data_IF_363817965795
#
_entry.id   IF_363817965795
#
_cell.length_a   1.000
_cell.length_b   1.000
_cell.length_c   1.000
_cell.angle_alpha   90.00
_cell.angle_beta   90.00
_cell.angle_gamma   90.00
#
_symmetry.space_group_name_H-M   'P 1'
#
loop_
_entity.id
_entity.type
_entity.pdbx_description
1 polymer ?
#
# COMPACT_ATOMS: atom_id res chain seq x y z
N UNK A 1 28.19 6.18 -7.96
CA UNK A 1 26.81 5.85 -7.31
C UNK A 1 26.47 4.74 -7.87
N UNK A 2 26.80 3.73 -6.36
CA UNK A 2 26.42 2.55 -5.96
C UNK A 2 25.41 1.76 -6.65
N UNK A 3 25.16 0.93 -6.87
CA UNK A 3 23.72 0.02 -6.92
C UNK A 3 22.98 0.23 -5.78
N UNK A 4 23.22 0.43 -4.56
CA UNK A 4 22.16 0.53 -3.41
C UNK A 4 21.68 1.65 -3.61
N UNK A 5 22.71 2.74 -3.83
CA UNK A 5 22.00 4.41 -3.99
C UNK A 5 20.75 4.44 -4.95
N UNK A 6 21.18 3.76 -6.08
CA UNK A 6 19.93 3.59 -6.90
C UNK A 6 18.73 3.14 -6.67
N UNK A 7 18.88 2.14 -5.74
CA UNK A 7 17.58 1.14 -5.24
C UNK A 7 16.88 2.49 -4.40
N UNK A 8 17.41 2.68 -3.68
CA UNK A 8 17.28 3.74 -2.41
C UNK A 8 16.36 5.22 -3.29
N UNK A 9 16.91 5.72 -4.18
CA UNK A 9 16.53 6.56 -5.46
C UNK A 9 15.16 6.42 -5.58
N UNK A 10 15.24 5.38 -6.52
CA UNK A 10 13.92 4.74 -6.83
C UNK A 10 12.30 4.62 -5.82
N UNK A 11 13.11 3.68 -4.88
CA UNK A 11 12.26 3.81 -3.48
C UNK A 11 11.82 5.00 -3.21
N UNK A 12 12.76 6.33 -2.88
CA UNK A 12 12.13 7.54 -2.69
C UNK A 12 10.64 7.99 -3.47
N UNK A 13 11.56 8.04 -4.78
CA UNK A 13 10.58 8.35 -5.79
C UNK A 13 9.18 7.66 -5.93
N UNK A 14 8.81 6.02 -5.91
CA UNK A 14 8.19 5.65 -5.89
C UNK A 14 7.26 5.82 -4.39
N UNK A 15 7.88 5.56 -3.25
CA UNK A 15 7.03 6.11 -2.73
C UNK A 15 6.30 7.84 -2.28
N UNK A 16 6.63 8.39 -3.20
CA UNK A 16 6.70 9.78 -3.06
C UNK A 16 4.97 9.60 -3.84
N UNK A 17 5.08 9.10 -5.14
CA UNK A 17 4.22 8.54 -5.76
C UNK A 17 3.15 8.18 -4.85
N UNK A 18 3.01 7.53 -4.02
CA UNK A 18 1.95 6.37 -3.14
C UNK A 18 1.63 7.48 -1.99
N UNK A 19 2.60 8.14 -1.64
CA UNK A 19 2.10 9.43 -1.19
C UNK A 19 1.03 10.47 -1.34
N UNK A 20 1.23 10.63 -2.51
CA UNK A 20 0.46 11.47 -3.33
C UNK A 20 -0.89 11.02 -3.56
N UNK A 21 -0.85 9.68 -3.93
CA UNK A 21 -1.96 8.54 -3.93
C UNK A 21 -2.95 8.53 -3.04
N UNK A 22 -2.44 8.28 -1.48
CA UNK A 22 -3.19 7.97 -0.46
C UNK A 22 -3.70 9.45 0.07
N UNK A 23 -3.08 10.98 -0.27
CA UNK A 23 -3.62 12.42 -0.30
C UNK A 23 -4.83 12.50 -1.35
N UNK A 24 -4.47 11.84 -2.07
CA UNK A 24 -5.96 11.89 -3.27
C UNK A 24 -7.32 11.34 -3.01
N UNK A 25 -6.70 10.23 -2.20
CA UNK A 25 -8.24 9.15 -1.82
C UNK A 25 -8.78 9.32 -0.20
N UNK A 26 -7.25 10.15 0.29
CA UNK A 26 -8.18 11.01 1.86
C UNK A 26 -8.85 11.87 1.44
N UNK A 27 -8.77 12.76 0.28
CA UNK A 27 -9.60 14.00 -0.06
C UNK A 27 -10.40 13.57 -0.47
N UNK A 28 -10.58 12.65 -1.56
CA UNK A 28 -12.22 11.70 -2.07
C UNK A 28 -12.95 11.49 -1.20
N UNK A 29 -11.96 10.65 0.42
CA UNK A 29 -13.27 10.29 1.18
C UNK A 29 -14.06 11.51 1.51
N UNK A 30 -13.25 12.52 1.86
CA UNK A 30 -13.62 13.82 2.42
C UNK A 30 -15.10 14.64 1.67
N UNK A 31 -14.88 14.17 0.45
CA UNK A 31 -15.56 14.86 -0.60
C UNK A 31 -16.55 13.77 -0.34
N UNK A 32 -16.92 12.92 -0.38
CA UNK A 32 -18.19 11.45 -0.22
C UNK A 32 -18.79 12.33 1.17
N UNK A 33 -18.03 12.55 2.94
CA UNK A 33 -18.33 12.59 3.70
C UNK A 33 -18.84 13.83 4.18
N UNK A 34 -18.63 14.72 3.01
CA UNK A 34 -19.75 16.45 2.70
C UNK A 34 -20.66 16.11 1.65
N UNK A 35 -21.19 15.06 0.97
CA UNK A 35 -21.85 15.01 -0.16
C UNK A 35 -21.23 15.92 -1.43
N UNK A 36 -19.94 16.07 -1.97
CA UNK A 36 -19.77 16.48 -2.88
C UNK A 36 -19.70 15.58 -4.34
N UNK A 37 -19.34 14.03 -3.86
CA UNK A 37 -19.09 13.33 -4.94
C UNK A 37 -20.50 11.92 -4.49
N UNK A 38 -21.13 11.73 -5.73
CA UNK A 38 -21.88 10.42 -5.68
C UNK A 38 -20.68 9.24 -5.73
N UNK A 39 -21.48 8.11 -4.81
CA UNK A 39 -20.61 7.25 -4.35
C UNK A 39 -20.44 6.01 -5.37
N UNK A 40 -21.13 6.47 -6.12
CA UNK A 40 -20.53 5.29 -7.43
C UNK A 40 -19.97 6.15 -8.78
N UNK A 41 -19.82 7.32 -8.42
CA UNK A 41 -18.48 8.13 -9.40
C UNK A 41 -16.87 7.83 -8.40
N UNK A 42 -17.18 7.91 -7.03
CA UNK A 42 -16.64 7.55 -6.18
C UNK A 42 -15.36 6.47 -6.47
N UNK A 43 -16.13 5.89 -6.26
CA UNK A 43 -15.93 3.70 -6.48
C UNK A 43 -15.20 4.01 -7.92
N UNK A 44 -15.92 4.02 -9.09
CA UNK A 44 -15.19 4.13 -10.34
C UNK A 44 -14.01 4.67 -10.34
N UNK A 45 -13.82 6.04 -9.88
CA UNK A 45 -12.16 6.61 -9.75
C UNK A 45 -11.39 6.06 -8.72
N UNK A 46 -11.93 5.43 -7.44
CA UNK A 46 -11.00 4.94 -6.61
C UNK A 46 -10.52 3.69 -7.33
N UNK A 47 -11.54 2.84 -7.74
CA UNK A 47 -10.86 1.21 -8.03
C UNK A 47 -9.82 1.75 -9.18
N UNK A 48 -9.74 2.26 -10.14
CA UNK A 48 -8.78 2.23 -11.05
C UNK A 48 -7.37 2.54 -10.46
N UNK A 49 -7.36 2.72 -9.50
CA UNK A 49 -5.86 3.55 -8.18
C UNK A 49 -5.66 2.45 -7.22
N UNK A 50 -6.53 1.34 -6.94
CA UNK A 50 -6.58 0.47 -6.22
C UNK A 50 -5.49 -0.23 -6.09
N UNK A 51 -5.30 -0.94 -7.16
CA UNK A 51 -4.55 -2.13 -8.06
C UNK A 51 -3.02 -1.49 -8.63
N UNK A 52 -2.93 -0.49 -8.94
CA UNK A 52 -1.62 0.22 -9.65
C UNK A 52 -0.87 0.28 -7.88
N UNK A 53 -1.59 0.88 -6.71
CA UNK A 53 -0.78 1.45 -5.93
C UNK A 53 -0.62 0.16 -5.11
N UNK A 54 -0.85 -1.03 -4.90
CA UNK A 54 -0.85 -2.26 -4.30
C UNK A 54 0.63 -2.88 -5.35
N UNK A 55 0.41 -2.72 -6.66
CA UNK A 55 0.94 -3.25 -7.36
C UNK A 55 2.75 -2.85 -7.14
N UNK A 56 2.70 -1.25 -7.14
CA UNK A 56 3.95 -0.71 -7.19
C UNK A 56 4.79 -0.75 -5.69
N UNK A 57 3.47 -0.77 -4.92
CA UNK A 57 4.69 -0.83 -3.09
C UNK A 57 4.54 -2.16 -3.10
N UNK A 58 3.85 -3.75 -3.67
CA UNK A 58 4.58 -5.27 -3.74
C UNK A 58 6.45 -5.24 -4.53
N UNK A 59 6.20 -4.54 -5.70
CA UNK A 59 7.58 -4.39 -6.92
C UNK A 59 8.42 -3.88 -5.89
N UNK A 60 8.46 -2.68 -5.48
CA UNK A 60 9.09 -2.09 -4.24
C UNK A 60 9.80 -3.25 -3.24
N UNK A 61 8.63 -3.93 -2.00
CA UNK A 61 9.50 -4.90 -1.24
C UNK A 61 9.78 -6.05 -2.20
N UNK A 62 9.43 -6.23 -3.27
CA UNK A 62 10.41 -7.10 -4.14
C UNK A 62 11.51 -7.24 -4.33
N UNK A 63 11.77 -5.79 -4.81
CA UNK A 63 12.84 -5.43 -4.77
C UNK A 63 14.21 -5.45 -3.94
N UNK A 64 13.37 -4.86 -2.75
CA UNK A 64 14.38 -4.97 -1.33
C UNK A 64 14.64 -6.48 -1.26
N UNK A 65 13.58 -7.30 -1.40
CA UNK A 65 13.71 -8.96 -0.82
C UNK A 65 14.99 -9.21 -1.90
N UNK A 66 15.20 -9.11 -3.20
CA UNK A 66 16.42 -9.79 -4.24
C UNK A 66 17.40 -9.30 -3.55
N UNK A 67 17.89 -8.12 -3.12
CA UNK A 67 18.77 -7.38 -2.81
C UNK A 67 19.36 -7.58 -1.22
N UNK A 68 18.59 -7.81 -0.05
CA UNK A 68 18.56 -8.64 0.88
C UNK A 68 18.67 -7.73 2.21
N UNK A 69 17.69 -6.48 2.08
CA UNK A 69 17.96 -4.94 2.87
C UNK A 69 16.70 -5.61 4.10
N UNK A 70 17.32 -6.87 4.71
CA UNK A 70 16.10 -6.74 6.26
C UNK A 70 15.74 -5.62 6.75
N UNK A 71 16.22 -5.19 6.88
CA UNK A 71 15.82 -3.73 7.91
C UNK A 71 14.17 -3.03 6.81
N UNK A 72 14.64 -2.67 5.60
CA UNK A 72 13.42 -2.07 4.60
C UNK A 72 12.79 -3.34 4.95
N UNK A 73 12.98 -4.38 4.36
CA UNK A 73 11.99 -5.54 4.46
C UNK A 73 10.86 -5.75 5.59
N UNK A 74 11.44 -5.57 6.67
CA UNK A 74 10.63 -5.94 8.03
C UNK A 74 9.80 -4.55 8.33
N UNK A 75 10.10 -3.69 7.70
CA UNK A 75 9.20 -2.26 7.89
C UNK A 75 8.15 -1.93 6.72
N UNK A 76 8.45 -3.29 5.51
CA UNK A 76 7.40 -2.86 4.49
C UNK A 76 6.29 -3.57 4.35
N UNK A 77 7.13 -4.68 5.41
CA UNK A 77 5.95 -6.25 5.47
C UNK A 77 4.40 -5.97 6.20
N UNK A 78 4.15 -5.06 7.06
CA UNK A 78 2.99 -4.59 7.96
C UNK A 78 1.90 -4.28 6.98
N UNK A 79 2.75 -2.99 6.12
CA UNK A 79 1.91 -2.77 5.02
C UNK A 79 1.37 -3.85 3.75
N UNK A 80 2.20 -4.29 3.15
CA UNK A 80 2.22 -5.59 1.92
C UNK A 80 1.69 -6.71 1.93
N UNK A 81 1.81 -7.29 3.85
CA UNK A 81 0.49 -7.62 4.41
C UNK A 81 -0.66 -7.13 3.96
N UNK A 82 -1.08 -6.70 4.73
CA UNK A 82 -2.40 -5.71 4.76
C UNK A 82 -2.55 -5.21 3.74
N UNK A 83 -2.11 -5.16 2.49
CA UNK A 83 -2.48 -4.71 0.42
C UNK A 83 -2.80 -6.23 0.35
N UNK A 84 -1.76 -7.04 0.58
CA UNK A 84 -1.81 -8.41 0.14
C UNK A 84 -3.24 -9.61 0.59
N UNK A 85 -3.52 -9.07 1.79
CA UNK A 85 -4.67 -9.86 2.35
C UNK A 85 -6.15 -9.37 1.38
N UNK A 86 -5.92 -8.01 1.12
CA UNK A 86 -7.16 -7.96 0.25
C UNK A 86 -7.06 -7.63 -1.15
N UNK A 87 -5.63 -7.80 -1.80
CA UNK A 87 -5.92 -8.57 -3.54
C UNK A 87 -5.60 -9.71 -3.68
N UNK A 88 -4.98 -10.31 -2.71
CA UNK A 88 -4.94 -12.11 -3.04
C UNK A 88 -5.60 -12.71 -2.15
N UNK A 89 -6.48 -13.25 -2.23
CA UNK A 89 -7.25 -14.55 -1.42
C UNK A 89 -5.77 -15.47 -1.42
N UNK A 90 -5.65 -15.03 0.19
CA UNK A 90 -4.52 -16.30 0.72
C UNK A 90 -5.19 -17.61 0.37
N UNK A 91 -4.48 -18.97 -0.73
CA UNK A 91 -5.16 -19.82 -0.81
C UNK A 91 -5.41 -21.04 0.64
N UNK A 92 -6.46 -21.11 0.77
CA UNK A 92 -6.96 -21.67 2.14
C UNK A 92 -5.92 -22.98 2.56
N UNK A 93 -4.94 -23.46 1.74
CA UNK A 93 -3.74 -24.46 2.04
C UNK A 93 -2.76 -23.06 2.76
N UNK A 94 -2.61 -22.28 2.74
CA UNK A 94 -1.63 -21.44 3.46
C UNK A 94 -1.65 -21.40 5.08
N UNK A 95 -3.01 -22.05 5.58
CA UNK A 95 -2.83 -22.32 7.06
C UNK A 95 -4.22 -23.93 7.25
N UNK A 96 -3.32 -24.86 7.13
CA UNK A 96 -4.07 -26.36 7.15
C UNK A 96 -3.45 -26.44 8.69
N UNK A 97 -5.08 -25.96 9.19
CA UNK A 97 -5.00 -25.71 10.89
C UNK A 97 -6.80 -26.46 11.09
N UNK A 98 -6.78 -27.48 10.60
CA UNK A 98 -8.34 -28.21 11.28
C UNK A 98 -9.56 -27.74 11.61
N UNK A 99 -9.77 -26.62 11.35
CA UNK A 99 -11.42 -26.28 12.02
C UNK A 99 -12.31 -26.00 10.54
N UNK A 100 -12.74 -26.79 10.24
CA UNK A 100 -13.70 -26.79 8.66
C UNK A 100 -14.81 -25.79 8.69
N UNK A 101 -15.72 -25.33 7.34
CA UNK A 101 -16.46 -24.81 6.99
C UNK A 101 -17.29 -23.29 7.35
N UNK A 102 -16.04 -22.23 6.52
CA UNK A 102 -17.22 -21.38 7.04
C UNK A 102 -16.39 -19.80 5.75
N UNK A 103 -15.65 -20.43 5.20
CA UNK A 103 -14.71 -19.78 3.95
C UNK A 103 -15.52 -19.72 2.67
N UNK A 104 -16.16 -20.49 1.92
CA UNK A 104 -16.15 -20.77 0.67
C UNK A 104 -17.86 -19.97 0.53
N UNK A 105 -17.43 -18.55 0.82
CA UNK A 105 -18.83 -17.56 0.18
C UNK A 105 -18.31 -16.39 -0.29
N UNK A 106 -17.06 -16.01 -0.18
CA UNK A 106 -16.91 -14.33 -0.51
C UNK A 106 -15.72 -14.97 -1.67
N UNK A 107 -16.07 -15.16 -2.59
CA UNK A 107 -14.85 -15.06 -4.40
C UNK A 107 -15.80 -14.19 -4.84
N UNK A 108 -16.13 -13.00 -4.10
CA UNK A 108 -16.68 -11.43 -4.75
C UNK A 108 -15.10 -10.62 -5.06
N UNK A 109 -15.49 -9.93 -5.82
CA UNK A 109 -14.36 -8.82 -5.97
C UNK A 109 -14.35 -7.64 -4.90
N UNK A 110 -14.04 -8.17 -3.47
CA UNK A 110 -13.31 -6.94 -2.33
C UNK A 110 -12.59 -6.50 -2.63
N UNK A 111 -11.94 -6.52 -3.89
CA UNK A 111 -10.94 -5.46 -4.01
C UNK A 111 -11.37 -3.91 -4.64
N UNK A 112 -12.73 -4.00 -5.26
CA UNK A 112 -13.52 -3.23 -5.56
C UNK A 112 -14.85 -2.20 -4.37
N UNK A 113 -14.67 -0.97 -4.58
CA UNK A 113 -15.29 -0.78 -3.96
C UNK A 113 -17.09 -0.80 -4.16
N UNK A 114 -17.94 -0.68 -3.04
CA UNK A 114 -19.03 -0.91 -3.51
C UNK A 114 -19.63 -0.03 -2.99
N UNK A 115 -20.29 0.98 -3.92
CA UNK A 115 -21.45 1.93 -3.81
C UNK A 115 -22.34 1.98 -2.75
N UNK A 116 -23.09 0.77 -2.53
CA UNK A 116 -23.74 0.74 -1.48
C UNK A 116 -23.46 0.28 0.17
N UNK A 117 -22.10 0.31 -0.09
CA UNK A 117 -21.96 -0.48 1.46
C UNK A 117 -20.80 0.78 1.74
N UNK A 118 -20.75 1.53 0.86
CA UNK A 118 -19.41 2.64 0.92
C UNK A 118 -19.76 3.29 1.94
N UNK A 119 -20.88 4.00 2.08
CA UNK A 119 -21.03 5.26 3.30
C UNK A 119 -21.31 4.75 4.55
N UNK A 120 -21.83 3.68 4.98
CA UNK A 120 -21.79 2.46 6.05
C UNK A 120 -20.32 1.97 6.58
N UNK A 121 -19.12 1.93 5.86
CA UNK A 121 -18.16 1.91 6.15
C UNK A 121 -16.78 2.78 5.75
N UNK A 122 -17.48 4.12 5.39
CA UNK A 122 -16.41 5.65 5.35
C UNK A 122 -15.70 5.72 6.31
N UNK A 123 -16.03 5.73 7.79
CA UNK A 123 -15.24 5.88 8.72
C UNK A 123 -13.95 5.01 8.97
N UNK A 124 -14.25 3.74 8.57
CA UNK A 124 -13.20 2.37 8.45
C UNK A 124 -11.96 2.95 7.44
N UNK A 125 -12.73 3.14 6.39
CA UNK A 125 -11.50 3.40 5.16
C UNK A 125 -10.98 4.89 5.03
N UNK A 126 -11.59 5.80 5.54
CA UNK A 126 -10.98 7.23 5.45
C UNK A 126 -9.97 6.81 6.69
N UNK A 127 -10.05 6.37 7.52
CA UNK A 127 -8.86 5.68 9.28
C UNK A 127 -7.83 4.98 8.08
N UNK A 128 -7.84 4.34 7.54
CA UNK A 128 -7.35 3.12 6.76
C UNK A 128 -6.21 3.98 5.59
N UNK A 129 -7.11 5.08 5.10
CA UNK A 129 -6.21 5.78 3.93
C UNK A 129 -5.54 6.57 4.87
N UNK A 130 -6.02 7.47 6.39
CA UNK A 130 -4.98 8.41 6.54
C UNK A 130 -3.96 7.21 7.75
N UNK A 131 -4.00 6.23 7.73
CA UNK A 131 -2.62 5.28 8.30
C UNK A 131 -1.90 4.96 7.34
N UNK A 132 -2.42 5.06 6.34
CA UNK A 132 -1.27 4.57 5.50
C UNK A 132 -0.24 5.23 5.01
N UNK A 133 -1.21 7.05 4.85
CA UNK A 133 -0.53 8.26 4.19
C UNK A 133 0.76 8.49 5.15
N UNK A 134 0.28 7.88 6.56
CA UNK A 134 1.39 8.15 7.99
C UNK A 134 2.17 7.17 7.75
N UNK A 135 2.65 6.12 7.26
CA UNK A 135 3.18 4.86 6.97
C UNK A 135 4.04 5.69 5.89
N UNK A 136 3.55 6.04 4.47
CA UNK A 136 4.42 6.30 3.65
C UNK A 136 4.94 7.65 3.69
N UNK A 137 4.26 8.38 4.69
CA UNK A 137 5.32 9.62 5.42
C UNK A 137 6.51 9.25 6.04
N UNK A 138 6.55 8.08 6.85
CA UNK A 138 7.87 8.25 7.77
C UNK A 138 8.65 7.15 6.63
N UNK A 139 8.05 6.68 6.11
CA UNK A 139 8.68 5.31 5.10
C UNK A 139 9.69 6.09 3.82
N UNK A 140 9.16 7.71 3.82
CA UNK A 140 9.59 8.22 3.16
C UNK A 140 11.07 9.03 3.50
N UNK A 141 10.74 9.29 4.80
CA UNK A 141 12.02 9.99 5.45
C UNK A 141 13.11 8.84 5.98
N UNK A 142 12.56 7.54 5.91
CA UNK A 142 13.58 6.11 5.81
C UNK A 142 14.45 6.41 4.98
N UNK A 143 13.56 5.83 3.47
CA UNK A 143 14.54 5.84 2.46
C UNK A 143 15.24 7.09 1.67
N UNK A 144 14.77 8.33 2.28
CA UNK A 144 15.80 9.54 1.94
C UNK A 144 17.12 9.22 2.70
N UNK A 145 16.92 8.98 4.20
CA UNK A 145 18.13 8.89 5.06
C UNK A 145 18.84 7.36 4.42
N UNK A 146 18.38 6.11 4.12
CA UNK A 146 18.94 5.52 3.77
C UNK A 146 20.04 5.80 2.75
N UNK A 147 19.37 6.15 1.84
CA UNK A 147 19.84 6.74 0.37
C UNK A 147 20.99 7.91 0.21
N UNK A 148 21.17 8.79 1.62
CA UNK A 148 22.44 9.18 1.75
C UNK A 148 23.07 9.05 2.14
N UNK A 149 22.74 7.83 2.78
CA UNK A 149 24.12 6.95 3.88
C UNK A 149 24.82 6.04 2.85
N UNK A 150 24.08 5.52 1.74
CA UNK A 150 24.30 4.86 0.90
C UNK A 150 25.24 5.69 -0.10
N UNK A 151 25.29 7.32 -0.20
CA UNK A 151 25.41 7.77 -0.94
C UNK A 151 27.15 8.40 -0.75
N UNK A 152 27.02 8.62 0.85
CA UNK A 152 28.36 8.78 1.54
C UNK A 152 29.11 7.75 1.38
N UNK A 153 28.94 6.76 1.79
CA UNK A 153 29.44 4.87 2.02
C UNK A 153 30.18 5.12 0.43
N UNK A 154 29.49 5.35 -0.91
CA UNK A 154 30.37 5.51 -2.16
C UNK A 154 31.24 6.21 -2.12
N UNK A 155 31.33 7.73 -1.93
CA UNK A 155 32.30 8.51 -1.68
C UNK A 155 33.50 7.91 -0.77
N UNK A 156 32.97 7.72 0.07
CA UNK A 156 34.48 6.96 1.10
C UNK A 156 35.34 5.64 0.96
N UNK A 157 34.59 4.56 -0.24
CA UNK A 157 35.19 3.66 -1.35
C UNK A 157 36.14 4.03 -2.23
#
# INVERSE_FOLDING_TARGET
MSGEAWLYLLSVLINAVNLFLQVFFTIMYSDLECDYINPIDLCNRLNAYIIPEAAVHAFLTFLFVINGYWLAIILNLPLFIFNAKKCVPIPAWVFEGEVGLTWIRILENQHLLDATEIFRKLNVHKKESFIKLGFHLLMFFFYLYSMIVALIRDESN
#
